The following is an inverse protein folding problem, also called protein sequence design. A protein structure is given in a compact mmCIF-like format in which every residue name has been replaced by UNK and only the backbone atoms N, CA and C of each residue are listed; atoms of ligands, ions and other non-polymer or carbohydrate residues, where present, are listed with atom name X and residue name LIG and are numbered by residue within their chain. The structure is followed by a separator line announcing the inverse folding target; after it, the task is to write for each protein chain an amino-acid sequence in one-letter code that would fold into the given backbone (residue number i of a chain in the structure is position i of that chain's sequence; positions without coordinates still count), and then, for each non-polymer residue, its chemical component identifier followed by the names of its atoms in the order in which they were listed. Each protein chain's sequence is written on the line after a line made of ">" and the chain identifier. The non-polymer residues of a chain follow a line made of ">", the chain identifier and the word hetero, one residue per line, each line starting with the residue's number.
data_IF_679462385989
#
_entry.id   IF_679462385989
#
_cell.length_a   1.000
_cell.length_b   1.000
_cell.length_c   1.000
_cell.angle_alpha   90.00
_cell.angle_beta   90.00
_cell.angle_gamma   90.00
#
_symmetry.space_group_name_H-M   'P 1'
#
loop_
_entity.id
_entity.type
_entity.pdbx_description
1 polymer ?
#
# COMPACT_ATOMS: atom_id res chain seq x y z
N UNK A 1 5.13 27.22 -4.24
CA UNK A 1 5.07 26.42 -3.37
C UNK A 1 6.33 26.18 -2.88
N UNK A 2 7.09 26.42 -2.04
CA UNK A 2 8.55 25.85 -1.85
C UNK A 2 8.64 24.17 -1.77
N UNK A 3 9.84 23.50 -2.00
CA UNK A 3 9.79 22.26 -1.88
C UNK A 3 10.73 22.12 -0.93
N UNK A 4 9.95 20.74 0.03
CA UNK A 4 11.30 20.44 1.13
C UNK A 4 11.66 19.32 0.78
N UNK A 5 13.26 19.61 0.82
CA UNK A 5 14.03 18.23 0.18
C UNK A 5 14.87 17.94 1.15
N UNK A 6 14.47 16.22 1.88
CA UNK A 6 15.04 15.60 2.43
C UNK A 6 15.95 14.59 2.15
N UNK A 7 17.00 13.66 2.26
CA UNK A 7 17.86 13.16 1.69
C UNK A 7 18.48 12.34 2.94
N UNK A 8 17.84 12.16 4.10
CA UNK A 8 18.26 11.30 5.43
C UNK A 8 17.16 9.97 5.32
N UNK A 9 17.48 8.83 6.30
CA UNK A 9 16.85 7.89 6.86
C UNK A 9 15.52 8.76 7.65
N UNK A 10 15.49 9.45 8.17
CA UNK A 10 14.06 9.98 9.00
C UNK A 10 12.71 10.45 7.69
N UNK A 11 13.21 10.60 6.34
CA UNK A 11 12.28 10.58 6.00
C UNK A 11 11.82 9.45 5.34
N UNK A 12 12.95 8.41 4.90
CA UNK A 12 12.39 7.35 4.26
C UNK A 12 11.12 6.71 5.93
N UNK A 13 11.81 6.34 7.56
CA UNK A 13 10.94 5.89 8.35
C UNK A 13 9.78 6.89 7.81
N UNK A 14 9.59 8.10 7.93
CA UNK A 14 8.16 8.84 8.08
C UNK A 14 7.57 8.24 6.54
N UNK A 15 8.21 7.99 5.54
CA UNK A 15 7.37 7.14 4.24
C UNK A 15 6.76 5.76 4.56
N UNK A 16 7.77 4.98 5.54
CA UNK A 16 7.50 3.86 5.80
C UNK A 16 5.98 3.86 7.01
N UNK A 17 6.42 4.85 7.99
CA UNK A 17 5.20 4.89 9.08
C UNK A 17 3.77 4.92 8.30
N UNK A 18 4.06 6.44 7.15
CA UNK A 18 2.39 6.78 6.67
C UNK A 18 1.40 5.25 5.54
N UNK A 19 2.63 4.51 4.83
CA UNK A 19 2.52 3.79 3.96
C UNK A 19 2.10 2.21 5.17
N UNK A 20 2.72 2.57 6.05
CA UNK A 20 1.85 0.99 7.42
C UNK A 20 0.68 1.52 7.70
N UNK A 21 0.25 2.98 8.15
CA UNK A 21 -0.37 3.09 8.95
C UNK A 21 -1.93 3.04 8.01
N UNK A 22 -1.60 3.54 6.68
CA UNK A 22 -2.80 3.06 5.97
C UNK A 22 -2.92 1.67 5.67
N UNK A 23 -1.98 1.26 4.81
CA UNK A 23 -2.02 -0.44 4.77
C UNK A 23 -2.87 -1.57 6.05
N UNK A 24 -2.11 -1.07 7.05
CA UNK A 24 -2.53 -1.63 8.07
C UNK A 24 -4.23 -1.56 8.11
N UNK A 25 -4.95 -0.31 8.05
CA UNK A 25 -6.07 0.12 8.02
C UNK A 25 -6.95 -0.56 6.95
N UNK A 26 -6.35 -0.59 5.91
CA UNK A 26 -7.18 -1.68 5.00
C UNK A 26 -7.20 -2.78 4.90
N UNK A 27 -6.18 -3.68 5.64
CA UNK A 27 -5.63 -4.52 5.70
C UNK A 27 -7.19 -5.50 6.74
N UNK A 28 -7.57 -4.62 7.78
CA UNK A 28 -8.29 -5.14 8.37
C UNK A 28 -9.81 -5.68 8.14
N UNK A 29 -9.42 -5.34 6.57
CA UNK A 29 -11.20 -5.88 5.90
C UNK A 29 -10.76 -7.23 5.01
N UNK A 30 -9.61 -7.22 4.88
CA UNK A 30 -9.12 -8.77 3.88
C UNK A 30 -10.01 -9.93 4.20
N UNK A 31 -9.99 -10.58 3.30
CA UNK A 31 -10.59 -12.05 3.77
C UNK A 31 -11.58 -12.42 4.37
N UNK A 32 -12.23 -13.73 4.33
CA UNK A 32 -13.68 -13.59 4.93
C UNK A 32 -13.78 -13.54 6.47
N UNK A 33 -13.01 -13.23 7.19
CA UNK A 33 -12.97 -12.44 8.11
C UNK A 33 -13.12 -11.01 8.60
N UNK A 34 -12.88 -10.47 6.78
CA UNK A 34 -12.60 -9.05 6.90
C UNK A 34 -13.85 -8.22 8.01
N UNK A 35 -13.56 -7.31 8.35
CA UNK A 35 -14.18 -6.17 9.01
C UNK A 35 -14.57 -5.11 8.21
N UNK A 36 -15.57 -4.52 8.45
CA UNK A 36 -15.96 -3.09 8.57
C UNK A 36 -15.31 -2.10 8.27
N UNK A 37 -14.56 -0.96 8.26
CA UNK A 37 -13.84 0.69 8.66
C UNK A 37 -14.85 1.51 8.42
N UNK A 38 -14.99 1.99 9.73
CA UNK A 38 -16.46 3.52 9.70
C UNK A 38 -15.40 4.60 9.47
N UNK A 39 -15.64 5.05 8.97
CA UNK A 39 -14.93 6.15 8.86
C UNK A 39 -15.61 7.70 8.93
N UNK A 40 -14.92 8.46 9.54
CA UNK A 40 -15.63 9.43 10.36
C UNK A 40 -15.75 10.97 8.86
N UNK A 41 -16.50 11.12 8.77
CA UNK A 41 -16.67 12.43 7.88
C UNK A 41 -16.90 13.39 8.84
N UNK A 42 -16.59 14.85 8.20
CA UNK A 42 -16.38 15.82 8.89
C UNK A 42 -17.49 16.68 8.41
N UNK A 43 -18.50 16.27 7.59
CA UNK A 43 -19.97 16.83 7.27
C UNK A 43 -19.92 15.63 6.81
N UNK A 44 -21.69 15.12 7.22
CA UNK A 44 -22.55 14.44 7.07
C UNK A 44 -22.59 13.17 8.39
N UNK A 45 -23.07 11.83 7.77
CA UNK A 45 -23.52 10.56 8.85
C UNK A 45 -21.58 9.80 8.27
N UNK A 46 -21.21 8.72 9.24
CA UNK A 46 -19.70 8.27 9.22
C UNK A 46 -20.35 7.41 7.98
N UNK A 47 -18.87 6.91 7.40
CA UNK A 47 -19.27 5.70 5.89
C UNK A 47 -18.87 4.72 7.20
N UNK A 48 -19.42 3.43 6.12
CA UNK A 48 -19.56 2.30 6.59
C UNK A 48 -18.60 1.34 5.73
N UNK A 49 -17.77 1.09 5.39
CA UNK A 49 -17.04 0.40 3.66
C UNK A 49 -16.40 -0.49 4.49
N UNK A 50 -16.02 -1.68 3.28
CA UNK A 50 -14.93 -2.45 3.88
C UNK A 50 -13.99 -2.64 1.90
N UNK A 51 -14.40 -1.42 1.57
CA UNK A 51 -13.67 -1.19 0.19
C UNK A 51 -12.27 -0.68 0.24
N UNK A 52 -11.39 -1.22 -0.05
CA UNK A 52 -9.86 -0.66 0.29
C UNK A 52 -9.51 0.30 -0.18
N UNK A 53 -10.31 1.06 -1.75
CA UNK A 53 -9.37 2.12 -2.54
C UNK A 53 -10.63 3.11 -1.75
N UNK A 54 -11.94 3.03 -1.36
CA UNK A 54 -12.91 4.11 -0.91
C UNK A 54 -12.13 4.15 0.73
N UNK A 55 -11.40 3.52 1.51
CA UNK A 55 -10.72 3.65 2.98
C UNK A 55 -9.67 4.41 2.22
N UNK A 56 -8.59 3.78 1.52
CA UNK A 56 -7.51 4.66 1.02
C UNK A 56 -7.78 6.36 1.01
N UNK A 57 -8.60 6.56 0.42
CA UNK A 57 -9.00 7.67 -0.24
C UNK A 57 -9.02 8.58 0.73
N UNK A 58 -10.10 8.20 1.86
CA UNK A 58 -10.72 8.74 2.92
C UNK A 58 -8.98 9.29 4.01
N UNK A 59 -8.52 8.16 3.98
CA UNK A 59 -7.07 8.64 5.25
C UNK A 59 -6.16 9.76 5.04
N UNK A 60 -6.31 10.73 5.82
CA UNK A 60 -5.43 11.66 5.57
C UNK A 60 -4.65 11.70 7.17
N UNK A 61 -3.27 12.21 6.61
CA UNK A 61 -2.48 12.09 7.46
C UNK A 61 -1.54 13.36 7.79
N UNK A 62 -1.58 13.87 8.92
CA UNK A 62 -0.73 15.16 9.06
C UNK A 62 0.45 15.85 8.75
N UNK A 63 1.41 14.72 9.10
CA UNK A 63 3.19 14.82 9.15
C UNK A 63 2.88 14.48 7.43
N UNK A 64 3.81 15.51 7.06
CA UNK A 64 3.86 15.52 5.19
C UNK A 64 4.98 14.16 5.12
N UNK A 65 5.55 13.53 5.38
CA UNK A 65 6.59 12.23 5.35
C UNK A 65 5.57 11.11 5.45
N UNK A 66 4.53 11.24 6.60
CA UNK A 66 3.66 10.26 6.52
C UNK A 66 2.54 10.07 4.99
N UNK A 67 2.04 11.65 5.16
CA UNK A 67 0.91 11.90 3.98
C UNK A 67 1.95 11.31 2.35
N UNK A 68 3.32 11.30 2.31
CA UNK A 68 3.89 10.95 0.97
C UNK A 68 3.74 9.46 1.01
N UNK A 69 3.94 8.89 1.65
CA UNK A 69 4.16 7.09 2.22
C UNK A 69 2.58 6.94 2.33
N UNK A 70 1.59 7.06 2.44
CA UNK A 70 -0.02 7.14 2.06
C UNK A 70 -0.42 7.01 0.74
N UNK A 71 0.36 8.40 0.34
CA UNK A 71 -0.18 8.53 -1.12
C UNK A 71 0.20 7.71 -2.14
N UNK A 72 1.64 7.15 -2.02
CA UNK A 72 1.98 6.00 -3.08
C UNK A 72 1.16 4.55 -2.44
N UNK A 73 0.59 4.27 -1.36
CA UNK A 73 -0.08 3.37 -1.26
C UNK A 73 -1.83 3.75 -2.07
N UNK A 74 -2.34 4.82 -1.71
CA UNK A 74 -3.23 5.17 -2.74
C UNK A 74 -3.68 4.84 -4.13
N UNK A 75 -2.11 5.44 -4.92
CA UNK A 75 -1.63 5.28 -5.84
C UNK A 75 -1.91 3.76 -6.53
N UNK A 76 -1.67 2.48 -5.63
CA UNK A 76 -1.22 1.43 -6.02
C UNK A 76 -3.24 0.64 -5.88
N UNK A 77 -3.70 0.94 -4.55
CA UNK A 77 -5.28 0.94 -4.70
C UNK A 77 -6.08 1.49 -5.79
N UNK A 78 -5.71 2.55 -6.13
CA UNK A 78 -6.09 3.75 -7.64
C UNK A 78 -6.03 2.27 -8.97
N UNK A 79 -4.70 2.28 -8.95
CA UNK A 79 -4.60 1.51 -10.74
C UNK A 79 -5.22 0.23 -10.22
N UNK A 80 -4.95 -0.90 -9.29
CA UNK A 80 -5.59 -1.57 -9.48
C UNK A 80 -6.88 -1.53 -9.79
N UNK A 81 -7.56 -0.75 -9.05
CA UNK A 81 -9.33 -0.81 -9.37
C UNK A 81 -9.35 -0.50 -10.59
N UNK A 82 -8.50 0.62 -11.17
CA UNK A 82 -8.69 0.85 -12.35
C UNK A 82 -8.46 -0.36 -13.43
N UNK A 83 -7.70 -1.26 -13.36
CA UNK A 83 -7.19 -2.50 -14.37
C UNK A 83 -8.32 -3.30 -13.91
N UNK A 84 -8.41 -4.31 -12.67
CA UNK A 84 -8.93 -4.94 -12.15
C UNK A 84 -10.72 -4.69 -11.67
N UNK A 85 -10.83 -3.67 -10.65
CA UNK A 85 -12.00 -3.64 -10.82
C UNK A 85 -12.36 -3.91 -9.00
N UNK A 86 -10.80 -4.71 -8.96
CA UNK A 86 -11.07 -5.42 -7.71
C UNK A 86 -10.01 -5.97 -6.83
N UNK A 87 -9.75 -6.60 -5.88
CA UNK A 87 -8.00 -7.49 -5.15
C UNK A 87 -7.69 -6.06 -4.62
N UNK A 88 -8.22 -4.79 -4.23
CA UNK A 88 -7.84 -3.25 -3.86
C UNK A 88 -6.91 -3.76 -2.71
N UNK A 89 -7.74 -4.36 -1.67
CA UNK A 89 -7.28 -4.51 -0.29
C UNK A 89 -5.98 -5.75 -0.65
N UNK A 90 -5.58 -6.49 -1.70
CA UNK A 90 -4.70 -7.86 -1.59
C UNK A 90 -3.77 -6.89 -2.13
N UNK A 91 -3.65 -5.93 -3.35
CA UNK A 91 -2.53 -5.19 -3.66
C UNK A 91 -1.64 -4.11 -2.98
N UNK A 92 -2.67 -3.51 -1.83
CA UNK A 92 -2.02 -2.69 -0.84
C UNK A 92 -1.30 -3.44 0.15
N UNK A 93 -1.90 -4.80 0.60
CA UNK A 93 -1.00 -5.62 1.47
C UNK A 93 0.24 -6.54 1.04
N UNK A 94 0.16 -6.58 -0.59
CA UNK A 94 1.29 -6.60 -1.29
C UNK A 94 2.41 -5.60 -1.52
N UNK A 95 1.98 -4.58 -1.46
CA UNK A 95 2.67 -3.37 -2.14
C UNK A 95 3.43 -3.12 -0.44
N UNK A 96 2.77 -3.07 0.18
CA UNK A 96 3.39 -2.97 1.94
C UNK A 96 4.58 -4.13 2.05
N UNK A 97 4.22 -5.37 1.90
CA UNK A 97 5.29 -6.66 2.35
C UNK A 97 6.46 -6.09 1.31
N UNK A 98 6.20 -5.57 -0.08
CA UNK A 98 7.40 -5.36 -1.03
C UNK A 98 8.25 -4.18 -0.38
N UNK A 99 7.41 -2.78 -0.03
CA UNK A 99 8.35 -2.12 0.11
C UNK A 99 9.09 -1.90 1.75
N UNK A 100 8.10 -2.71 2.70
CA UNK A 100 8.77 -3.54 3.86
C UNK A 100 10.62 -3.91 4.13
N UNK A 101 10.01 -5.20 2.64
CA UNK A 101 11.46 -5.93 2.61
C UNK A 101 12.18 -5.13 1.72
N UNK A 102 11.90 -3.94 0.59
CA UNK A 102 13.16 -3.81 0.11
C UNK A 102 13.92 -2.56 0.75
N UNK A 103 13.22 -1.49 1.67
CA UNK A 103 13.83 -0.58 2.29
C UNK A 103 14.64 -1.69 3.57
N UNK A 104 14.39 -3.27 4.25
CA UNK A 104 15.09 -3.60 4.85
C UNK A 104 16.96 -3.89 3.83
N UNK A 105 16.31 -4.43 2.78
CA UNK A 105 17.52 -4.84 1.99
C UNK A 105 18.50 -3.91 1.67
N UNK A 106 17.60 -2.20 1.52
CA UNK A 106 18.48 -1.25 1.19
C UNK A 106 19.00 -0.85 2.89
N UNK A 107 18.80 -0.82 4.08
CA UNK A 107 19.42 -0.51 4.81
C UNK A 107 20.51 -1.62 4.85
N UNK A 108 20.26 -2.89 4.53
CA UNK A 108 21.58 -3.82 4.54
C UNK A 108 22.63 -3.46 3.62
N UNK A 109 22.27 -2.83 3.20
CA UNK A 109 23.65 -1.95 1.83
C UNK A 109 22.88 -2.54 0.70
N UNK A 110 22.07 -2.81 0.25
CA UNK A 110 21.55 -3.34 -1.26
C UNK A 110 21.39 -1.88 -2.35
N UNK A 111 22.29 -1.92 -3.34
CA UNK A 111 21.64 -1.35 -4.25
C UNK A 111 20.20 -1.06 -4.64
N UNK A 112 19.39 0.20 -4.26
CA UNK A 112 17.90 0.32 -4.24
C UNK A 112 17.50 0.48 -6.09
N UNK A 113 18.14 0.39 -7.05
CA UNK A 113 18.59 0.69 -8.39
C UNK A 113 18.04 -0.64 -9.07
N UNK A 114 18.93 -1.56 -8.23
CA UNK A 114 19.36 -3.12 -8.31
C UNK A 114 18.55 -4.22 -7.83
N UNK A 115 17.49 -3.64 -6.95
CA UNK A 115 16.35 -3.91 -6.51
C UNK A 115 14.62 -3.89 -7.40
N UNK A 116 15.06 -3.48 -8.26
CA UNK A 116 13.97 -2.51 -9.05
C UNK A 116 13.93 -3.98 -10.38
N UNK A 117 14.83 -4.47 -10.80
CA UNK A 117 14.37 -5.70 -12.17
C UNK A 117 14.63 -6.56 -11.53
N UNK A 118 15.17 -7.08 -9.92
CA UNK A 118 14.85 -8.27 -9.58
C UNK A 118 13.52 -8.83 -8.91
N UNK A 119 12.73 -7.46 -8.29
CA UNK A 119 10.87 -7.46 -8.38
C UNK A 119 10.62 -7.58 -9.15
N UNK A 120 10.73 -6.88 -10.29
CA UNK A 120 10.00 -6.81 -11.50
C UNK A 120 10.18 -8.70 -12.52
N UNK A 121 11.39 -9.05 -12.15
CA UNK A 121 11.47 -10.94 -12.94
C UNK A 121 10.67 -11.73 -11.55
N UNK A 122 10.58 -11.22 -10.33
CA UNK A 122 9.71 -12.16 -9.42
C UNK A 122 7.63 -12.17 -9.53
N UNK A 123 7.32 -11.11 -10.16
CA UNK A 123 6.43 -10.93 -9.94
C UNK A 123 5.62 -12.08 -11.45
N UNK A 124 6.07 -12.28 -12.51
CA UNK A 124 5.22 -12.95 -13.59
C UNK A 124 5.37 -14.52 -12.76
N UNK A 125 6.61 -14.93 -11.90
CA UNK A 125 6.60 -16.12 -11.22
C UNK A 125 5.60 -16.40 -10.34
N UNK A 126 5.18 -15.28 -9.42
CA UNK A 126 3.77 -15.36 -8.57
C UNK A 126 2.60 -15.61 -9.16
N UNK A 127 2.34 -14.57 -10.12
CA UNK A 127 1.40 -14.83 -11.37
C UNK A 127 0.82 -16.01 -11.69
N UNK A 128 2.15 -17.21 -11.68
CA UNK A 128 2.06 -17.93 -12.59
C UNK A 128 1.63 -19.44 -11.41
N UNK A 129 2.30 -19.08 -10.15
CA UNK A 129 1.62 -20.04 -8.81
C UNK A 129 0.15 -19.59 -8.32
N UNK A 130 -0.50 -18.33 -8.69
CA UNK A 130 -1.55 -17.95 -8.26
C UNK A 130 -2.84 -18.35 -9.44
N UNK A 131 -2.34 -19.08 -10.61
CA UNK A 131 -3.84 -19.68 -11.36
C UNK A 131 -3.93 -20.55 -10.54
N UNK A 132 -5.44 -21.58 -10.07
CA UNK A 132 -5.75 -22.62 -9.47
C UNK A 132 -5.67 -23.11 -10.43
N UNK A 133 -4.99 -24.40 -10.18
CA UNK A 133 -4.64 -25.87 -10.94
C UNK A 133 -6.56 -26.47 -10.88
N UNK A 134 -7.13 -26.50 -12.33
CA UNK A 134 -8.21 -26.92 -12.33
C UNK A 134 -8.31 -28.03 -11.86
N UNK A 135 -9.05 -28.46 -10.70
CA UNK A 135 -9.36 -29.51 -10.56
C UNK A 135 -10.31 -30.55 -11.26
N UNK A 136 -9.86 -31.41 -12.52
CA UNK A 136 -10.80 -32.27 -13.04
C UNK A 136 -11.03 -33.74 -12.21
#
# INVERSE_FOLDING_TARGET
>A
MAKIIHFNEEARRGLERGLNILADTVKVTLGPRGRNVVLEKKWGAPTITNDGVSIAKEIELDDPFERIGAELVKEVAKKTDDVAGDGTTTATVLAQALVREGLRNVAAGADPIQLRPKSRLLLPRLSLQATPRSVT
#
